data_IF_010721082856
#
_entry.id   IF_010721082856
#
_cell.length_a   1.000
_cell.length_b   1.000
_cell.length_c   1.000
_cell.angle_alpha   90.00
_cell.angle_beta   90.00
_cell.angle_gamma   90.00
#
_symmetry.space_group_name_H-M   'P 1'
#
loop_
_entity.id
_entity.type
_entity.pdbx_description
1 polymer ?
#
# COMPACT_ATOMS: atom_id res chain seq x y z
N UNK A 1 21.09 45.54 -89.43
CA UNK A 1 19.91 45.43 -89.64
C UNK A 1 19.03 43.91 -90.83
N UNK A 2 18.64 42.97 -90.50
CA UNK A 2 17.78 42.83 -89.28
C UNK A 2 18.68 41.92 -88.44
N UNK A 3 18.15 41.84 -87.14
CA UNK A 3 17.05 41.40 -86.46
C UNK A 3 17.82 40.41 -85.15
N UNK A 4 18.03 40.42 -84.54
CA UNK A 4 18.01 39.36 -82.95
C UNK A 4 16.89 38.97 -82.68
N UNK A 5 16.98 37.41 -82.46
CA UNK A 5 15.82 36.63 -82.03
C UNK A 5 16.36 36.53 -80.83
N UNK A 6 16.06 36.99 -79.15
CA UNK A 6 16.21 36.69 -77.85
C UNK A 6 15.15 35.63 -77.58
N UNK A 7 15.28 34.53 -77.25
CA UNK A 7 14.65 33.51 -76.48
C UNK A 7 13.88 34.56 -75.69
N UNK A 8 12.80 34.13 -75.46
CA UNK A 8 11.62 35.05 -74.29
C UNK A 8 12.00 33.81 -72.35
N UNK A 9 12.45 35.42 -71.71
CA UNK A 9 12.24 35.37 -70.42
C UNK A 9 11.88 33.89 -70.04
N UNK A 10 12.12 33.30 -68.78
CA UNK A 10 11.63 33.32 -67.42
C UNK A 10 9.84 32.92 -67.03
N UNK A 11 10.63 31.49 -67.37
CA UNK A 11 9.72 30.74 -66.47
C UNK A 11 10.55 30.24 -65.19
N UNK A 12 9.82 31.06 -64.27
CA UNK A 12 9.91 30.56 -62.47
C UNK A 12 8.37 29.32 -62.96
N UNK A 13 9.01 28.67 -62.79
CA UNK A 13 7.94 27.13 -62.53
C UNK A 13 7.37 27.20 -61.21
N UNK A 14 6.47 28.11 -61.31
CA UNK A 14 5.15 27.94 -60.09
C UNK A 14 5.21 26.96 -59.19
N UNK A 15 5.48 27.23 -57.93
CA UNK A 15 5.71 26.57 -57.13
C UNK A 15 5.13 25.38 -57.39
N UNK A 16 5.74 24.14 -57.23
CA UNK A 16 4.76 23.02 -57.40
C UNK A 16 4.25 22.95 -56.01
N UNK A 17 2.68 22.75 -56.29
CA UNK A 17 1.79 21.96 -55.79
C UNK A 17 1.93 20.43 -55.35
N UNK A 18 2.92 20.65 -54.04
CA UNK A 18 2.88 19.61 -53.05
C UNK A 18 1.52 18.68 -53.16
N UNK A 19 0.85 17.33 -53.33
CA UNK A 19 -0.16 17.10 -53.33
C UNK A 19 -0.83 17.06 -51.81
N UNK A 20 -1.97 16.90 -51.46
CA UNK A 20 -2.30 17.12 -50.66
C UNK A 20 -1.69 15.76 -49.14
N UNK A 21 -1.86 15.13 -50.02
CA UNK A 21 -1.74 13.65 -49.74
C UNK A 21 -0.36 13.41 -48.19
N UNK A 22 0.77 14.18 -49.11
CA UNK A 22 1.85 14.26 -48.46
C UNK A 22 2.08 14.76 -47.00
N UNK A 23 0.95 15.88 -47.24
CA UNK A 23 0.56 16.90 -45.64
C UNK A 23 -0.26 16.05 -44.69
N UNK A 24 -1.66 15.07 -45.11
CA UNK A 24 -2.41 14.05 -44.00
C UNK A 24 -1.73 13.08 -43.94
N UNK A 25 -0.88 12.45 -44.50
CA UNK A 25 -0.13 11.36 -43.90
C UNK A 25 1.01 12.55 -42.99
N UNK A 26 1.36 13.20 -42.63
CA UNK A 26 2.26 14.10 -41.73
C UNK A 26 1.39 13.84 -40.45
N UNK A 27 0.44 14.90 -41.14
CA UNK A 27 -0.39 14.76 -40.09
C UNK A 27 -1.07 13.56 -39.23
N UNK A 28 -1.87 12.43 -39.93
CA UNK A 28 -1.80 11.17 -39.30
C UNK A 28 -0.77 10.92 -38.47
N UNK A 29 0.54 10.94 -38.94
CA UNK A 29 1.50 10.08 -37.96
C UNK A 29 1.54 11.13 -37.08
N UNK A 30 1.62 12.24 -36.91
CA UNK A 30 2.09 13.12 -35.65
C UNK A 30 0.30 12.77 -34.46
N UNK A 31 -0.25 12.27 -35.05
CA UNK A 31 -1.54 12.44 -34.23
C UNK A 31 -1.18 10.96 -33.98
N UNK A 32 -1.10 9.91 -34.32
CA UNK A 32 -0.61 8.63 -33.62
C UNK A 32 0.35 8.34 -32.63
N UNK A 33 1.48 9.66 -33.01
CA UNK A 33 2.51 9.54 -31.90
C UNK A 33 1.73 10.14 -30.20
N UNK A 34 0.76 11.30 -31.32
CA UNK A 34 0.56 12.00 -29.62
C UNK A 34 -0.61 11.18 -28.87
N UNK A 35 -1.93 10.70 -29.45
CA UNK A 35 -2.08 9.26 -28.76
C UNK A 35 -1.43 8.32 -28.11
N UNK A 36 -0.44 7.56 -29.05
CA UNK A 36 0.52 7.03 -28.16
C UNK A 36 1.47 7.52 -26.46
N UNK A 37 1.61 8.43 -26.90
CA UNK A 37 2.20 9.47 -25.85
C UNK A 37 0.84 9.50 -24.72
N UNK A 38 0.05 9.80 -24.98
CA UNK A 38 -1.65 9.69 -24.03
C UNK A 38 -1.53 8.29 -23.31
N UNK A 39 -1.51 7.55 -24.31
CA UNK A 39 -2.04 6.13 -23.63
C UNK A 39 -1.02 5.54 -22.94
N UNK A 40 0.30 5.87 -22.70
CA UNK A 40 1.84 5.56 -22.65
C UNK A 40 1.79 6.57 -20.63
N UNK A 41 1.22 7.37 -20.96
CA UNK A 41 0.51 8.36 -19.77
C UNK A 41 0.09 7.85 -18.95
N UNK A 42 -1.09 7.46 -19.45
CA UNK A 42 -2.27 6.92 -18.83
C UNK A 42 -1.93 5.40 -17.91
N UNK A 43 -0.90 4.92 -18.83
CA UNK A 43 -0.68 3.29 -18.13
C UNK A 43 0.16 3.73 -17.22
N UNK A 44 1.01 4.61 -17.33
CA UNK A 44 2.26 4.83 -16.22
C UNK A 44 1.60 5.06 -14.98
N UNK A 45 0.21 6.13 -15.02
CA UNK A 45 -0.79 6.79 -13.90
C UNK A 45 -1.07 5.37 -13.11
N UNK A 46 -1.58 4.58 -14.31
CA UNK A 46 -2.67 3.31 -13.46
C UNK A 46 -1.47 2.98 -12.76
N UNK A 47 -0.04 2.65 -13.67
CA UNK A 47 0.83 1.54 -12.44
C UNK A 47 1.44 2.19 -11.57
N UNK A 48 1.33 3.87 -11.32
CA UNK A 48 1.69 3.92 -10.04
C UNK A 48 0.52 3.96 -9.10
N UNK A 49 -0.83 4.30 -9.25
CA UNK A 49 -1.65 3.72 -8.31
C UNK A 49 -1.41 2.80 -8.06
N UNK A 50 -1.49 1.93 -9.03
CA UNK A 50 -1.58 -0.11 -8.20
C UNK A 50 -0.27 -0.11 -7.29
N UNK A 51 0.93 0.47 -7.88
CA UNK A 51 1.98 0.41 -6.83
C UNK A 51 1.85 0.85 -5.40
N UNK A 52 1.26 1.88 -5.14
CA UNK A 52 0.36 2.50 -4.24
C UNK A 52 -0.46 2.09 -2.99
N UNK A 53 -1.22 1.83 -4.35
CA UNK A 53 -2.34 0.32 -3.50
C UNK A 53 -1.53 -0.91 -2.95
N UNK A 54 -0.69 -1.46 -3.76
CA UNK A 54 -0.17 -2.27 -2.77
C UNK A 54 0.70 -2.30 -1.72
N UNK A 55 1.10 -1.07 -1.87
CA UNK A 55 1.97 -0.42 -0.71
C UNK A 55 0.73 -0.35 0.80
N UNK A 56 -0.06 -0.03 0.40
CA UNK A 56 -1.32 0.36 1.32
C UNK A 56 -1.83 -0.69 1.76
N UNK A 57 -1.90 -1.83 1.10
CA UNK A 57 -2.64 -3.04 1.36
C UNK A 57 -1.67 -3.77 2.26
N UNK A 58 -0.14 -3.69 2.08
CA UNK A 58 0.68 -4.30 2.61
C UNK A 58 1.17 -3.83 4.13
N UNK A 59 0.86 -2.20 4.31
CA UNK A 59 1.39 -1.68 5.30
C UNK A 59 0.03 -2.08 6.29
N UNK A 60 -1.14 -1.84 5.90
CA UNK A 60 -2.80 -2.10 6.15
C UNK A 60 -2.78 -3.71 6.67
N UNK A 61 -1.95 -4.51 5.60
CA UNK A 61 -1.92 -6.21 6.37
C UNK A 61 -1.24 -6.51 8.22
N UNK A 62 -0.08 -5.52 7.97
CA UNK A 62 1.14 -5.79 8.73
C UNK A 62 0.35 -4.72 10.08
N UNK A 63 -0.24 -3.50 10.33
CA UNK A 63 -0.71 -2.95 10.98
C UNK A 63 -2.16 -3.75 11.74
N UNK A 64 -2.74 -5.21 11.05
CA UNK A 64 -3.51 -5.32 11.64
C UNK A 64 -3.01 -6.81 12.31
N UNK A 65 -2.25 -7.13 11.66
CA UNK A 65 -1.25 -8.56 12.55
C UNK A 65 -0.81 -7.94 13.40
N UNK A 66 -0.15 -6.57 13.99
CA UNK A 66 0.72 -6.45 15.24
C UNK A 66 -0.80 -5.69 16.33
N UNK A 67 -1.58 -5.29 15.49
CA UNK A 67 -3.41 -4.99 16.18
C UNK A 67 -3.54 -6.62 17.10
N UNK A 68 -3.81 -7.49 16.19
CA UNK A 68 -3.98 -8.77 16.81
C UNK A 68 -3.47 -9.44 17.14
N UNK A 69 -1.61 -9.30 17.21
CA UNK A 69 -0.91 -9.86 18.21
C UNK A 69 -1.16 -9.47 19.75
N UNK A 70 -0.89 -7.98 19.63
CA UNK A 70 -1.17 -7.42 21.20
C UNK A 70 -2.71 -7.78 21.30
N UNK A 71 -3.58 -7.84 20.54
CA UNK A 71 -5.28 -8.36 21.72
C UNK A 71 -5.23 -9.59 21.68
N UNK A 72 -4.60 -10.02 21.45
CA UNK A 72 -4.17 -11.97 22.08
C UNK A 72 -3.18 -11.65 23.12
N UNK A 73 -1.98 -11.07 23.07
CA UNK A 73 -1.63 -10.72 24.20
C UNK A 73 -2.02 -10.53 25.53
N UNK A 74 -3.12 -9.23 25.06
CA UNK A 74 -3.49 -8.72 26.06
C UNK A 74 -5.36 -9.82 26.63
N UNK A 75 -6.36 -10.19 25.96
CA UNK A 75 -6.80 -11.37 26.27
C UNK A 75 -6.69 -12.25 26.98
N UNK A 76 -4.95 -12.88 26.61
CA UNK A 76 -4.39 -13.90 27.63
C UNK A 76 -4.11 -13.25 29.27
N UNK A 77 -3.00 -11.97 28.89
CA UNK A 77 -2.75 -11.65 29.81
C UNK A 77 -4.18 -11.23 31.29
N UNK A 78 -4.69 -10.69 30.41
CA UNK A 78 -6.70 -10.33 31.38
C UNK A 78 -6.73 -11.63 32.10
N UNK A 79 -7.28 -12.90 30.89
CA UNK A 79 -7.34 -14.29 31.54
C UNK A 79 -6.59 -14.64 32.60
N UNK A 80 -5.39 -14.47 32.66
CA UNK A 80 -4.26 -14.70 33.37
C UNK A 80 -4.63 -14.08 34.78
N UNK A 81 -4.73 -12.99 34.55
CA UNK A 81 -5.08 -12.36 35.67
C UNK A 81 -6.32 -12.49 36.52
N UNK A 82 -7.88 -12.81 35.47
CA UNK A 82 -9.23 -13.18 35.92
C UNK A 82 -8.82 -14.35 36.85
N UNK A 83 -7.69 -15.75 36.29
CA UNK A 83 -7.84 -16.73 36.94
C UNK A 83 -6.84 -16.83 38.11
N UNK A 84 -6.12 -15.72 38.44
CA UNK A 84 -5.15 -15.54 39.87
C UNK A 84 -6.50 -15.37 40.72
N UNK A 85 -6.95 -13.84 40.13
CA UNK A 85 -7.82 -13.37 41.33
C UNK A 85 -8.90 -14.24 41.61
N UNK A 86 -9.65 -15.15 41.08
CA UNK A 86 -10.35 -16.45 41.38
C UNK A 86 -9.89 -17.25 42.62
N UNK A 87 -8.19 -17.57 42.54
CA UNK A 87 -7.75 -17.90 43.43
C UNK A 87 -7.08 -17.39 44.44
N UNK A 88 -7.41 -16.21 44.48
CA UNK A 88 -6.52 -15.03 45.34
C UNK A 88 -7.72 -14.61 46.20
N UNK A 89 -9.14 -14.76 46.06
CA UNK A 89 -10.23 -14.66 46.40
C UNK A 89 -10.92 -16.00 46.79
N UNK A 90 -10.24 -16.99 46.77
CA UNK A 90 -10.95 -18.57 46.90
C UNK A 90 -11.07 -18.85 48.42
N UNK A 91 -12.53 -19.08 49.31
CA UNK A 91 -12.32 -19.23 50.61
C UNK A 91 -11.83 -20.25 50.72
N UNK A 92 -10.99 -20.77 51.54
CA UNK A 92 -9.86 -21.69 51.82
C UNK A 92 -10.26 -22.31 52.77
N UNK A 93 -11.18 -21.54 53.76
CA UNK A 93 -11.84 -22.43 54.83
C UNK A 93 -12.95 -23.66 54.46
N UNK A 94 -13.40 -23.76 53.30
CA UNK A 94 -14.12 -24.52 52.79
C UNK A 94 -13.46 -25.62 52.14
N UNK A 95 -12.22 -25.81 51.83
CA UNK A 95 -11.15 -26.86 51.08
C UNK A 95 -10.61 -27.32 52.23
N UNK A 96 -9.98 -29.03 51.63
CA UNK A 96 -9.82 -29.77 52.16
C UNK A 96 -7.91 -29.51 52.63
N UNK A 97 -7.41 -29.87 53.74
CA UNK A 97 -6.41 -29.23 53.95
C UNK A 97 -5.65 -29.43 53.33
N UNK A 98 -5.58 -30.21 51.92
CA UNK A 98 -4.09 -30.89 50.96
C UNK A 98 -4.28 -29.69 50.18
N UNK A 99 -6.03 -29.53 49.23
CA UNK A 99 -6.21 -28.24 48.67
C UNK A 99 -5.86 -27.40 49.15
N UNK A 100 -5.97 -26.56 50.36
CA UNK A 100 -5.76 -25.07 51.20
C UNK A 100 -4.29 -25.23 50.80
N UNK A 101 -2.86 -26.29 51.32
CA UNK A 101 -2.11 -25.61 51.60
C UNK A 101 -1.29 -25.39 49.86
N UNK A 102 -2.07 -26.36 48.97
CA UNK A 102 -1.38 -25.60 47.56
C UNK A 102 -1.92 -24.42 47.23
N UNK A 103 -3.42 -23.83 47.77
CA UNK A 103 -3.68 -23.14 47.02
C UNK A 103 -2.93 -21.31 47.74
N UNK A 104 -2.59 -21.74 48.85
CA UNK A 104 -1.75 -20.51 49.83
C UNK A 104 -0.38 -21.00 48.56
N UNK A 105 0.43 -21.90 48.39
CA UNK A 105 1.57 -21.83 47.82
C UNK A 105 1.41 -20.78 46.24
N UNK A 106 -0.13 -21.47 45.63
CA UNK A 106 -0.46 -20.55 44.30
C UNK A 106 -0.52 -19.24 44.55
N UNK A 107 -0.98 -18.55 45.72
CA UNK A 107 -1.29 -17.51 46.41
C UNK A 107 0.07 -16.62 46.42
N UNK A 108 0.69 -17.01 47.51
CA UNK A 108 2.35 -16.93 47.07
C UNK A 108 3.14 -16.86 45.96
N UNK A 109 2.90 -17.55 44.75
CA UNK A 109 3.34 -17.32 43.82
C UNK A 109 3.12 -16.39 42.97
N UNK A 110 1.65 -16.08 42.96
CA UNK A 110 1.15 -14.76 42.33
C UNK A 110 1.42 -13.21 43.16
N UNK A 111 1.27 -13.20 44.24
CA UNK A 111 1.95 -12.08 44.71
C UNK A 111 3.40 -11.40 44.43
N UNK A 112 4.20 -12.62 43.92
CA UNK A 112 5.78 -12.66 43.97
C UNK A 112 5.79 -12.61 42.32
N UNK A 113 4.54 -12.77 41.54
CA UNK A 113 4.41 -12.26 40.10
C UNK A 113 3.57 -10.91 40.00
N UNK A 114 2.94 -10.18 40.77
CA UNK A 114 2.25 -9.42 41.47
C UNK A 114 3.62 -7.75 41.94
N UNK A 115 3.90 -8.48 42.67
CA UNK A 115 5.27 -7.33 42.70
C UNK A 115 6.33 -6.87 41.76
N UNK A 116 6.58 -8.34 40.92
CA UNK A 116 7.71 -8.01 39.61
C UNK A 116 7.10 -7.07 38.43
N UNK A 117 5.45 -7.42 38.47
CA UNK A 117 4.82 -6.61 37.36
C UNK A 117 4.57 -5.03 37.69
N UNK A 118 5.19 -4.62 39.24
CA UNK A 118 4.86 -3.73 39.64
C UNK A 118 3.56 -2.79 39.89
N UNK A 119 2.82 -3.90 40.32
CA UNK A 119 1.36 -3.67 40.93
C UNK A 119 0.84 -3.50 42.10
N UNK A 120 2.22 -3.50 42.98
CA UNK A 120 2.31 -3.43 44.10
C UNK A 120 3.51 -2.41 44.85
#
# INVERSE_FOLDING_TARGET
MPEDVLPPNDAKPDGIVRPEGRKNAKAKKRRLHDEKDVVAGELNKLQSTLEKQVDINQASMQMKEQVLMKEIELKEKAQRRQHQNRIMNQDLSKLSPSVRASNEVMQAKFLKEWEADGIF
#
